data_IF_172208483057
#
_entry.id   IF_172208483057
#
_cell.length_a   1.000
_cell.length_b   1.000
_cell.length_c   1.000
_cell.angle_alpha   90.00
_cell.angle_beta   90.00
_cell.angle_gamma   90.00
#
_symmetry.space_group_name_H-M   'P 1'
#
loop_
_entity.id
_entity.type
_entity.pdbx_description
1 polymer ?
2 non-polymer ?
3 non-polymer ?
4 non-polymer ?
5 water ?
#
# COMPACT_ATOMS: atom_id res chain seq x y z
N UNK A 2 -30.23 -1.72 2.93
CA UNK A 2 -29.18 -0.82 2.36
C UNK A 2 -27.77 -1.12 2.90
N UNK A 3 -27.66 -1.72 4.07
CA UNK A 3 -26.35 -2.03 4.64
C UNK A 3 -26.43 -3.23 5.58
N UNK A 4 -25.28 -3.91 5.79
CA UNK A 4 -25.26 -5.07 6.70
C UNK A 4 -25.27 -4.55 8.13
N UNK A 5 -26.46 -4.35 8.71
CA UNK A 5 -26.39 -3.53 9.91
C UNK A 5 -25.90 -4.39 11.07
N UNK A 6 -25.86 -5.70 10.88
CA UNK A 6 -25.16 -6.56 11.83
C UNK A 6 -23.60 -6.32 11.89
N UNK A 7 -23.07 -5.71 10.83
CA UNK A 7 -21.66 -5.38 10.70
C UNK A 7 -21.34 -3.99 11.28
N UNK A 8 -22.38 -3.21 11.59
CA UNK A 8 -22.14 -1.84 11.99
C UNK A 8 -21.38 -1.84 13.29
N UNK A 9 -20.39 -0.95 13.38
CA UNK A 9 -19.59 -0.84 14.60
C UNK A 9 -20.31 0.14 15.50
N UNK A 10 -20.73 -0.35 16.66
CA UNK A 10 -21.54 0.53 17.53
C UNK A 10 -20.67 1.48 18.38
N UNK A 11 -19.86 0.91 19.29
CA UNK A 11 -18.99 1.70 20.20
C UNK A 11 -17.55 1.14 20.28
N UNK A 12 -16.67 1.73 19.49
CA UNK A 12 -15.27 1.25 19.41
C UNK A 12 -14.49 1.62 20.67
N UNK A 13 -13.96 0.62 21.40
CA UNK A 13 -13.07 0.89 22.55
C UNK A 13 -11.90 1.81 22.20
N UNK A 14 -11.54 2.69 23.14
CA UNK A 14 -10.34 3.54 22.98
C UNK A 14 -10.62 4.91 22.38
N UNK A 15 -11.86 5.13 21.95
CA UNK A 15 -12.22 6.40 21.30
C UNK A 15 -12.95 7.28 22.30
N UNK A 16 -12.45 8.50 22.51
CA UNK A 16 -12.99 9.41 23.51
C UNK A 16 -14.23 10.14 22.99
N UNK A 17 -14.37 10.21 21.66
CA UNK A 17 -15.55 10.81 21.04
C UNK A 17 -16.09 9.83 20.03
N UNK A 18 -17.41 9.74 19.92
CA UNK A 18 -18.04 8.87 18.90
C UNK A 18 -17.94 9.47 17.48
N UNK A 19 -17.80 8.60 16.45
CA UNK A 19 -17.58 9.17 15.12
C UNK A 19 -18.82 9.86 14.55
N UNK A 20 -18.63 10.87 13.69
CA UNK A 20 -19.75 11.46 12.97
C UNK A 20 -20.20 10.62 11.77
N UNK A 21 -19.36 9.65 11.38
CA UNK A 21 -19.59 8.85 10.20
C UNK A 21 -19.92 7.43 10.70
N UNK A 22 -20.68 6.70 9.90
CA UNK A 22 -20.91 5.27 10.11
C UNK A 22 -19.71 4.45 9.66
N UNK A 23 -19.51 3.30 10.33
CA UNK A 23 -18.43 2.41 10.02
C UNK A 23 -18.86 0.99 10.30
N UNK A 24 -18.23 0.07 9.56
CA UNK A 24 -18.69 -1.32 9.51
C UNK A 24 -17.52 -2.23 9.57
N UNK A 25 -17.69 -3.40 10.20
CA UNK A 25 -16.61 -4.38 10.27
C UNK A 25 -17.25 -5.76 10.23
N UNK A 26 -16.84 -6.57 9.26
CA UNK A 26 -17.35 -7.94 9.05
C UNK A 26 -16.57 -8.61 7.95
N UNK A 27 -17.22 -9.46 7.17
CA UNK A 27 -16.56 -10.34 6.20
C UNK A 27 -17.15 -10.19 4.81
N UNK A 28 -16.27 -10.09 3.80
CA UNK A 28 -16.68 -10.17 2.39
C UNK A 28 -16.31 -11.56 1.89
N UNK A 29 -17.18 -12.17 1.09
CA UNK A 29 -16.87 -13.46 0.49
C UNK A 29 -15.84 -13.35 -0.65
N UNK A 30 -14.74 -14.08 -0.51
CA UNK A 30 -13.75 -14.16 -1.56
C UNK A 30 -14.09 -15.42 -2.30
N UNK A 31 -13.11 -16.00 -2.95
CA UNK A 31 -13.34 -17.23 -3.70
C UNK A 31 -13.36 -18.44 -2.75
N UNK A 32 -13.90 -19.57 -3.22
CA UNK A 32 -13.99 -20.80 -2.41
C UNK A 32 -14.57 -20.55 -1.04
N UNK A 33 -13.82 -20.95 -0.03
CA UNK A 33 -14.26 -20.84 1.35
C UNK A 33 -13.64 -19.65 2.05
N UNK A 34 -13.19 -18.64 1.28
CA UNK A 34 -12.45 -17.53 1.90
C UNK A 34 -13.38 -16.45 2.44
N UNK A 35 -13.09 -15.93 3.64
CA UNK A 35 -13.85 -14.82 4.20
C UNK A 35 -12.88 -13.70 4.59
N UNK A 36 -13.02 -12.55 3.91
CA UNK A 36 -12.03 -11.51 4.07
C UNK A 36 -12.59 -10.45 4.98
N UNK A 37 -11.85 -10.16 6.05
CA UNK A 37 -12.33 -9.21 7.04
C UNK A 37 -12.18 -7.79 6.48
N UNK A 38 -13.25 -7.00 6.48
CA UNK A 38 -13.18 -5.60 6.00
C UNK A 38 -13.49 -4.67 7.16
N UNK A 39 -13.10 -3.41 7.00
CA UNK A 39 -13.49 -2.41 7.92
C UNK A 39 -13.69 -1.20 7.00
N UNK A 40 -14.92 -0.73 6.96
CA UNK A 40 -15.33 0.28 6.00
C UNK A 40 -15.67 1.50 6.79
N UNK A 41 -15.08 2.61 6.42
CA UNK A 41 -15.32 3.85 7.16
C UNK A 41 -15.86 4.85 6.15
N UNK A 42 -17.12 5.23 6.34
CA UNK A 42 -17.79 6.13 5.39
C UNK A 42 -17.25 7.56 5.45
N UNK A 43 -17.47 8.29 4.39
CA UNK A 43 -16.94 9.63 4.32
C UNK A 43 -17.50 10.54 5.41
N UNK A 44 -16.61 11.36 5.95
CA UNK A 44 -16.95 12.33 7.00
C UNK A 44 -17.76 13.48 6.40
N UNK A 45 -17.65 13.63 5.07
CA UNK A 45 -18.43 14.63 4.36
C UNK A 45 -19.16 13.99 3.16
N UNK A 46 -20.49 13.92 3.26
CA UNK A 46 -21.35 13.55 2.14
C UNK A 46 -21.01 12.14 1.61
N UNK A 47 -21.19 11.10 2.44
CA UNK A 47 -20.76 9.78 1.99
C UNK A 47 -21.52 9.25 0.78
N UNK A 48 -22.74 9.74 0.58
CA UNK A 48 -23.59 9.27 -0.51
C UNK A 48 -22.99 9.62 -1.86
N UNK A 49 -22.38 10.79 -1.97
CA UNK A 49 -21.74 11.22 -3.21
C UNK A 49 -20.20 11.21 -3.16
N UNK A 50 -19.61 10.69 -2.09
CA UNK A 50 -18.13 10.61 -2.03
C UNK A 50 -17.62 9.29 -2.64
N UNK A 51 -16.42 9.32 -3.27
CA UNK A 51 -15.89 8.13 -3.89
C UNK A 51 -15.77 6.97 -2.90
N UNK A 52 -15.77 5.76 -3.44
CA UNK A 52 -15.43 4.54 -2.69
C UNK A 52 -13.97 4.18 -3.04
N UNK A 53 -13.16 4.06 -2.00
CA UNK A 53 -11.73 3.88 -2.16
C UNK A 53 -11.38 2.58 -1.43
N UNK A 54 -10.93 1.60 -2.19
CA UNK A 54 -10.41 0.36 -1.59
C UNK A 54 -8.95 0.58 -1.15
N UNK A 55 -8.56 0.14 0.06
CA UNK A 55 -7.13 0.19 0.49
C UNK A 55 -6.62 -1.21 0.75
N UNK A 56 -5.48 -1.55 0.14
CA UNK A 56 -4.82 -2.87 0.37
C UNK A 56 -3.40 -2.64 0.82
N UNK A 57 -3.03 -3.18 1.96
CA UNK A 57 -1.59 -3.21 2.29
C UNK A 57 -0.94 -4.39 1.58
N UNK A 58 0.36 -4.61 1.75
CA UNK A 58 1.05 -5.53 0.84
C UNK A 58 1.56 -6.74 1.61
N UNK A 59 2.85 -7.01 1.50
CA UNK A 59 3.45 -8.14 2.21
C UNK A 59 4.27 -8.83 1.17
N UNK A 60 3.71 -9.88 0.52
CA UNK A 60 2.37 -10.41 0.79
C UNK A 60 2.24 -11.01 2.20
N UNK A 61 1.03 -10.84 2.76
CA UNK A 61 0.58 -11.35 4.03
C UNK A 61 0.36 -10.30 5.11
N UNK A 62 0.47 -9.02 4.78
CA UNK A 62 0.28 -7.96 5.78
C UNK A 62 -1.13 -7.35 5.71
N UNK A 63 -1.56 -6.87 6.86
CA UNK A 63 -2.93 -6.45 7.10
C UNK A 63 -3.17 -5.00 6.69
N UNK A 64 -4.20 -4.80 5.89
CA UNK A 64 -4.70 -3.42 5.58
C UNK A 64 -5.17 -2.59 6.81
N UNK A 65 -5.25 -3.22 7.97
CA UNK A 65 -5.64 -2.47 9.18
C UNK A 65 -4.45 -1.71 9.77
N UNK A 66 -3.25 -2.06 9.29
CA UNK A 66 -2.07 -1.18 9.39
C UNK A 66 -2.38 0.16 8.76
N UNK A 67 -2.92 0.15 7.54
CA UNK A 67 -3.30 1.40 6.84
C UNK A 67 -4.31 2.19 7.66
N UNK A 68 -5.25 1.51 8.29
CA UNK A 68 -6.30 2.23 9.01
C UNK A 68 -5.72 2.87 10.26
N UNK A 69 -5.22 2.02 11.14
CA UNK A 69 -4.82 2.42 12.51
C UNK A 69 -3.46 3.16 12.59
N UNK A 70 -2.62 3.07 11.57
CA UNK A 70 -1.29 3.70 11.66
C UNK A 70 -0.95 4.67 10.53
N UNK A 71 -1.69 4.66 9.41
CA UNK A 71 -1.34 5.52 8.26
C UNK A 71 -2.37 6.57 8.04
N UNK A 72 -3.56 6.19 7.57
CA UNK A 72 -4.54 7.23 7.12
C UNK A 72 -5.96 6.94 7.55
N UNK A 73 -6.16 6.03 8.51
CA UNK A 73 -7.48 5.86 9.05
C UNK A 73 -8.01 7.11 9.78
N UNK A 74 -9.32 7.10 10.11
CA UNK A 74 -9.99 8.27 10.73
C UNK A 74 -9.48 8.51 12.16
N UNK A 75 -8.95 7.45 12.81
CA UNK A 75 -8.32 7.55 14.12
C UNK A 75 -7.07 6.62 14.08
N UNK A 76 -6.06 6.93 14.88
CA UNK A 76 -4.76 6.19 14.86
C UNK A 76 -4.47 5.68 16.23
N UNK A 77 -3.96 4.44 16.33
CA UNK A 77 -3.68 3.87 17.65
C UNK A 77 -2.44 4.51 18.27
N UNK A 78 -2.53 4.80 19.56
CA UNK A 78 -1.48 5.49 20.30
C UNK A 78 -0.51 4.50 20.88
N UNK A 79 0.66 4.99 21.34
CA UNK A 79 1.63 4.03 21.86
C UNK A 79 1.14 3.14 23.05
N UNK A 80 0.07 3.52 23.76
CA UNK A 80 -0.46 2.64 24.85
C UNK A 80 -1.16 1.39 24.34
N UNK A 81 -1.43 1.36 23.03
CA UNK A 81 -2.19 0.28 22.37
C UNK A 81 -3.60 0.17 22.89
N UNK A 82 -4.10 1.27 23.43
CA UNK A 82 -5.40 1.34 24.09
C UNK A 82 -6.22 2.53 23.50
N UNK A 83 -5.59 3.68 23.40
CA UNK A 83 -6.23 4.91 22.98
C UNK A 83 -6.21 4.99 21.46
N UNK A 84 -7.33 5.35 20.85
CA UNK A 84 -7.34 5.86 19.46
C UNK A 84 -7.50 7.38 19.45
N UNK A 85 -6.82 8.09 18.57
CA UNK A 85 -7.02 9.53 18.47
C UNK A 85 -7.42 9.85 17.04
N UNK A 86 -8.43 10.72 16.88
CA UNK A 86 -8.79 11.25 15.58
C UNK A 86 -7.61 11.79 14.81
N UNK A 87 -7.58 11.46 13.52
CA UNK A 87 -6.52 11.80 12.58
C UNK A 87 -7.01 12.97 11.70
N UNK A 88 -6.42 14.19 11.85
CA UNK A 88 -6.92 15.30 10.99
C UNK A 88 -6.60 15.15 9.51
N UNK A 89 -5.83 14.13 9.11
CA UNK A 89 -5.48 13.93 7.72
C UNK A 89 -6.08 12.66 7.14
N UNK A 90 -7.09 12.11 7.79
CA UNK A 90 -7.75 10.86 7.36
C UNK A 90 -8.23 10.95 5.93
N UNK A 91 -8.02 9.85 5.19
CA UNK A 91 -8.48 9.80 3.81
C UNK A 91 -10.01 9.73 3.79
N UNK A 92 -10.63 9.31 4.89
CA UNK A 92 -12.07 9.30 4.90
C UNK A 92 -12.71 10.67 5.12
N UNK A 93 -11.93 11.74 5.14
CA UNK A 93 -12.53 13.07 5.20
C UNK A 93 -13.33 13.33 3.93
N UNK A 94 -12.92 12.70 2.84
CA UNK A 94 -13.42 13.02 1.52
C UNK A 94 -13.72 11.73 0.74
N UNK A 95 -13.76 10.57 1.42
CA UNK A 95 -13.96 9.30 0.72
C UNK A 95 -14.55 8.26 1.69
N UNK A 96 -15.25 7.28 1.14
CA UNK A 96 -15.68 6.08 1.85
C UNK A 96 -14.56 5.05 1.62
N UNK A 97 -13.86 4.74 2.71
CA UNK A 97 -12.61 3.97 2.57
C UNK A 97 -12.82 2.54 3.08
N UNK A 98 -12.58 1.58 2.20
CA UNK A 98 -12.77 0.17 2.45
C UNK A 98 -11.38 -0.45 2.69
N UNK A 99 -11.03 -0.70 3.96
CA UNK A 99 -9.77 -1.38 4.30
C UNK A 99 -10.03 -2.87 4.29
N UNK A 100 -9.28 -3.62 3.47
CA UNK A 100 -9.59 -5.04 3.33
C UNK A 100 -8.43 -5.92 3.75
N UNK A 101 -8.66 -6.77 4.73
CA UNK A 101 -7.60 -7.67 5.14
C UNK A 101 -7.54 -8.82 4.15
N UNK A 102 -6.43 -8.90 3.42
CA UNK A 102 -6.37 -9.81 2.25
C UNK A 102 -4.93 -10.20 1.96
N UNK A 103 -4.69 -11.47 1.52
CA UNK A 103 -5.64 -12.55 1.21
C UNK A 103 -6.11 -13.35 2.46
N UNK A 104 -6.87 -14.40 2.28
CA UNK A 104 -7.34 -15.19 3.44
C UNK A 104 -6.20 -15.51 4.38
N UNK A 105 -6.46 -15.43 5.67
CA UNK A 105 -5.45 -15.74 6.72
C UNK A 105 -4.76 -14.48 7.25
N UNK A 106 -4.89 -13.37 6.53
CA UNK A 106 -4.25 -12.14 6.99
C UNK A 106 -5.12 -11.51 8.03
N UNK A 107 -4.54 -11.12 9.17
CA UNK A 107 -5.29 -10.51 10.26
C UNK A 107 -6.52 -11.25 10.76
N UNK A 108 -7.71 -10.66 10.61
CA UNK A 108 -8.95 -11.45 10.92
C UNK A 108 -9.60 -12.25 9.76
N UNK A 109 -8.98 -12.23 8.57
CA UNK A 109 -9.47 -12.92 7.40
C UNK A 109 -9.12 -14.40 7.60
N UNK A 110 -9.94 -15.28 7.03
CA UNK A 110 -9.77 -16.70 7.23
C UNK A 110 -10.47 -17.42 6.11
N UNK A 111 -10.31 -18.72 6.12
CA UNK A 111 -11.12 -19.56 5.30
C UNK A 111 -11.53 -20.83 6.11
N UNK A 112 -12.65 -21.43 5.71
CA UNK A 112 -13.20 -22.62 6.38
C UNK A 112 -12.22 -23.81 6.39
N UNK A 113 -11.40 -23.97 5.36
CA UNK A 113 -10.39 -25.03 5.38
C UNK A 113 -8.99 -24.62 5.89
N UNK A 114 -8.81 -23.34 6.24
CA UNK A 114 -7.54 -22.79 6.71
C UNK A 114 -6.35 -23.04 5.78
N UNK A 115 -6.63 -23.24 4.49
CA UNK A 115 -5.57 -23.40 3.49
C UNK A 115 -5.23 -22.03 2.88
N UNK A 116 -4.10 -21.50 3.33
CA UNK A 116 -3.68 -20.12 3.00
C UNK A 116 -2.56 -19.96 1.97
N UNK A 117 -2.04 -21.08 1.42
CA UNK A 117 -1.13 -21.00 0.27
C UNK A 117 -1.88 -20.42 -0.91
N UNK A 118 -1.33 -19.35 -1.52
CA UNK A 118 -2.04 -18.67 -2.60
C UNK A 118 -1.06 -18.07 -3.61
N UNK A 119 -1.59 -17.27 -4.56
CA UNK A 119 -0.75 -16.74 -5.62
C UNK A 119 -1.36 -15.45 -6.19
N UNK A 120 -0.61 -14.72 -7.01
CA UNK A 120 -1.12 -13.41 -7.50
C UNK A 120 -2.47 -13.53 -8.19
N UNK A 121 -2.65 -14.54 -9.04
CA UNK A 121 -3.89 -14.61 -9.81
C UNK A 121 -5.09 -14.97 -8.91
N UNK A 122 -4.91 -15.94 -8.03
CA UNK A 122 -5.99 -16.28 -7.15
C UNK A 122 -6.34 -15.12 -6.20
N UNK A 123 -5.31 -14.41 -5.78
CA UNK A 123 -5.50 -13.27 -4.86
C UNK A 123 -6.34 -12.19 -5.54
N UNK A 124 -6.02 -11.91 -6.80
CA UNK A 124 -6.75 -10.85 -7.57
C UNK A 124 -8.20 -11.29 -7.73
N UNK A 125 -8.40 -12.59 -7.99
CA UNK A 125 -9.77 -13.05 -8.28
C UNK A 125 -10.62 -13.08 -7.03
N UNK A 126 -9.99 -13.43 -5.93
CA UNK A 126 -10.66 -13.43 -4.63
C UNK A 126 -10.96 -11.99 -4.18
N UNK A 127 -10.02 -11.07 -4.39
CA UNK A 127 -10.30 -9.64 -4.08
C UNK A 127 -11.45 -9.09 -4.90
N UNK A 128 -11.49 -9.49 -6.17
CA UNK A 128 -12.56 -9.13 -7.09
C UNK A 128 -13.94 -9.60 -6.62
N UNK A 129 -14.03 -10.86 -6.20
CA UNK A 129 -15.29 -11.41 -5.68
C UNK A 129 -15.72 -10.75 -4.37
N UNK A 130 -14.76 -10.47 -3.50
CA UNK A 130 -15.02 -9.71 -2.30
C UNK A 130 -15.53 -8.30 -2.62
N UNK A 131 -14.94 -7.60 -3.58
CA UNK A 131 -15.50 -6.28 -4.01
C UNK A 131 -16.92 -6.46 -4.56
N UNK A 132 -17.18 -7.56 -5.28
CA UNK A 132 -18.55 -7.80 -5.74
C UNK A 132 -19.53 -7.92 -4.56
N UNK A 133 -19.08 -8.62 -3.52
CA UNK A 133 -19.84 -8.80 -2.32
C UNK A 133 -20.05 -7.49 -1.59
N UNK A 134 -19.02 -6.67 -1.54
CA UNK A 134 -19.14 -5.36 -0.86
C UNK A 134 -20.32 -4.63 -1.47
N UNK A 135 -20.39 -4.59 -2.80
CA UNK A 135 -21.47 -3.85 -3.46
C UNK A 135 -22.84 -4.57 -3.35
N UNK A 136 -22.87 -5.88 -3.11
CA UNK A 136 -24.12 -6.51 -2.81
C UNK A 136 -24.57 -6.12 -1.41
N UNK A 137 -23.61 -5.89 -0.52
CA UNK A 137 -23.89 -5.54 0.87
C UNK A 137 -24.17 -4.07 1.04
N UNK A 138 -23.58 -3.25 0.17
CA UNK A 138 -23.72 -1.79 0.23
C UNK A 138 -24.20 -1.29 -1.15
N UNK A 139 -25.42 -1.67 -1.55
CA UNK A 139 -25.83 -1.46 -2.94
C UNK A 139 -25.98 0.03 -3.26
N UNK A 140 -26.17 0.86 -2.23
CA UNK A 140 -26.28 2.29 -2.47
C UNK A 140 -24.90 2.89 -2.87
N UNK A 141 -23.83 2.08 -2.77
CA UNK A 141 -22.50 2.54 -3.22
C UNK A 141 -22.06 2.14 -4.63
N UNK A 142 -22.91 1.41 -5.37
CA UNK A 142 -22.53 0.86 -6.70
C UNK A 142 -22.25 1.91 -7.77
N UNK A 143 -22.82 3.11 -7.64
CA UNK A 143 -22.65 4.17 -8.64
C UNK A 143 -21.61 5.24 -8.28
N UNK A 144 -21.18 5.26 -7.01
CA UNK A 144 -20.05 6.09 -6.60
C UNK A 144 -18.79 5.73 -7.39
N UNK A 145 -18.05 6.75 -7.81
CA UNK A 145 -16.70 6.57 -8.39
C UNK A 145 -15.84 5.70 -7.47
N UNK A 146 -15.18 4.74 -8.10
CA UNK A 146 -14.40 3.75 -7.36
C UNK A 146 -12.92 3.96 -7.69
N UNK A 147 -12.10 4.05 -6.65
CA UNK A 147 -10.67 4.04 -6.80
C UNK A 147 -10.08 2.85 -6.05
N UNK A 148 -9.10 2.21 -6.69
CA UNK A 148 -8.37 1.08 -6.05
C UNK A 148 -6.96 1.54 -5.61
N UNK A 149 -6.64 1.45 -4.33
CA UNK A 149 -5.39 1.97 -3.79
C UNK A 149 -4.72 0.97 -2.86
N UNK A 150 -3.40 1.10 -2.73
CA UNK A 150 -2.68 0.26 -1.81
C UNK A 150 -1.23 0.60 -1.83
N UNK A 151 -0.43 -0.28 -1.21
CA UNK A 151 0.89 0.06 -0.81
C UNK A 151 1.76 -1.17 -0.90
N UNK A 152 3.04 -0.97 -1.24
CA UNK A 152 4.02 -2.05 -1.12
C UNK A 152 3.75 -3.17 -2.15
N UNK A 153 3.61 -4.44 -1.71
CA UNK A 153 3.21 -5.50 -2.62
C UNK A 153 1.85 -5.26 -3.29
N UNK A 154 1.00 -4.40 -2.72
CA UNK A 154 -0.19 -4.01 -3.44
C UNK A 154 0.12 -3.33 -4.79
N UNK A 155 1.39 -3.02 -5.05
CA UNK A 155 1.84 -2.62 -6.39
C UNK A 155 1.56 -3.69 -7.42
N UNK A 156 1.48 -4.96 -6.95
CA UNK A 156 1.06 -6.10 -7.75
C UNK A 156 -0.46 -6.32 -7.55
N UNK A 157 -0.95 -6.31 -6.31
CA UNK A 157 -2.39 -6.57 -6.03
C UNK A 157 -3.37 -5.64 -6.78
N UNK A 158 -3.03 -4.36 -6.83
CA UNK A 158 -3.94 -3.33 -7.31
C UNK A 158 -4.09 -3.36 -8.82
N UNK A 159 -2.97 -3.38 -9.58
CA UNK A 159 -3.10 -3.45 -11.03
C UNK A 159 -3.70 -4.74 -11.54
N UNK A 160 -3.35 -5.89 -10.93
CA UNK A 160 -4.00 -7.10 -11.34
C UNK A 160 -5.49 -7.04 -11.00
N UNK A 161 -5.84 -6.48 -9.83
CA UNK A 161 -7.25 -6.39 -9.50
C UNK A 161 -7.98 -5.46 -10.45
N UNK A 162 -7.32 -4.33 -10.76
CA UNK A 162 -7.87 -3.30 -11.67
C UNK A 162 -8.24 -3.84 -13.06
N UNK A 163 -7.37 -4.64 -13.64
CA UNK A 163 -7.65 -5.35 -14.89
C UNK A 163 -8.92 -6.20 -14.81
N UNK A 164 -9.16 -6.87 -13.66
CA UNK A 164 -10.41 -7.60 -13.53
C UNK A 164 -11.59 -6.63 -13.40
N UNK A 165 -11.44 -5.63 -12.55
CA UNK A 165 -12.53 -4.73 -12.29
C UNK A 165 -12.96 -4.01 -13.58
N UNK A 166 -12.00 -3.75 -14.46
CA UNK A 166 -12.27 -2.90 -15.66
C UNK A 166 -13.16 -3.66 -16.65
N UNK A 167 -13.21 -4.99 -16.50
CA UNK A 167 -14.05 -5.83 -17.32
C UNK A 167 -15.46 -5.98 -16.71
N UNK A 168 -15.73 -5.34 -15.57
CA UNK A 168 -17.04 -5.38 -14.94
C UNK A 168 -17.77 -4.03 -15.00
N UNK A 169 -18.71 -3.87 -15.97
CA UNK A 169 -19.28 -2.55 -16.21
C UNK A 169 -20.15 -2.10 -15.05
N UNK A 170 -20.50 -3.02 -14.13
CA UNK A 170 -21.25 -2.65 -12.93
C UNK A 170 -20.42 -1.81 -11.90
N UNK A 171 -19.08 -1.87 -11.97
CA UNK A 171 -18.21 -1.07 -11.10
C UNK A 171 -17.71 0.21 -11.78
N UNK A 172 -17.86 1.32 -11.11
CA UNK A 172 -17.58 2.61 -11.75
C UNK A 172 -16.11 2.96 -11.46
N UNK A 173 -15.22 2.10 -11.96
CA UNK A 173 -13.78 2.30 -11.74
C UNK A 173 -13.34 3.62 -12.37
N UNK A 174 -12.68 4.47 -11.59
CA UNK A 174 -12.19 5.78 -12.09
C UNK A 174 -10.66 5.94 -12.00
N UNK A 175 -9.98 5.12 -11.18
CA UNK A 175 -8.57 5.36 -10.92
C UNK A 175 -7.92 4.38 -9.95
N UNK A 176 -6.59 4.38 -9.92
CA UNK A 176 -5.83 3.53 -8.96
C UNK A 176 -4.63 4.31 -8.55
N UNK A 177 -4.24 4.12 -7.29
CA UNK A 177 -3.08 4.77 -6.75
C UNK A 177 -2.30 3.71 -5.99
N UNK A 178 -0.99 3.72 -6.18
CA UNK A 178 -0.08 2.79 -5.51
C UNK A 178 1.04 3.53 -4.79
N UNK A 179 1.15 3.32 -3.48
CA UNK A 179 2.17 3.96 -2.69
C UNK A 179 3.35 3.03 -2.44
N UNK A 180 4.55 3.51 -2.78
CA UNK A 180 5.78 2.68 -2.65
C UNK A 180 5.55 1.28 -3.08
N UNK A 181 5.11 1.17 -4.33
CA UNK A 181 4.66 -0.11 -4.83
C UNK A 181 5.79 -0.90 -5.47
N UNK A 182 5.69 -2.23 -5.31
CA UNK A 182 6.46 -3.14 -6.11
C UNK A 182 5.83 -3.27 -7.50
N UNK A 183 6.42 -2.62 -8.51
CA UNK A 183 5.92 -2.68 -9.88
C UNK A 183 6.77 -3.56 -10.78
N UNK A 184 8.08 -3.56 -10.55
CA UNK A 184 9.08 -4.28 -11.35
C UNK A 184 10.21 -4.75 -10.42
N UNK A 185 10.34 -6.07 -10.21
CA UNK A 185 11.47 -6.53 -9.45
C UNK A 185 12.77 -6.02 -10.08
N UNK A 186 12.84 -6.02 -11.39
CA UNK A 186 14.08 -5.61 -12.04
C UNK A 186 14.40 -4.15 -11.82
N UNK A 187 13.41 -3.29 -11.97
CA UNK A 187 13.69 -1.88 -11.80
C UNK A 187 13.91 -1.57 -10.31
N UNK A 188 13.23 -2.30 -9.43
CA UNK A 188 13.40 -2.11 -7.99
C UNK A 188 14.84 -2.42 -7.57
N UNK A 189 15.31 -3.63 -7.89
CA UNK A 189 16.64 -4.09 -7.56
C UNK A 189 17.74 -3.25 -8.18
N UNK A 190 17.67 -2.94 -9.46
CA UNK A 190 18.68 -2.03 -10.06
C UNK A 190 18.72 -0.62 -9.43
N UNK A 191 17.55 0.02 -9.31
CA UNK A 191 17.47 1.30 -8.63
C UNK A 191 17.95 1.26 -7.17
N UNK A 192 17.68 0.16 -6.45
CA UNK A 192 18.07 0.05 -5.07
C UNK A 192 19.60 0.09 -4.86
N UNK A 193 20.35 -0.56 -5.74
CA UNK A 193 21.79 -0.57 -5.58
C UNK A 193 22.37 0.86 -5.80
N UNK A 194 21.93 1.52 -6.84
CA UNK A 194 22.22 2.97 -6.96
C UNK A 194 21.84 3.78 -5.70
N UNK A 195 20.62 3.58 -5.21
CA UNK A 195 20.08 4.36 -4.13
C UNK A 195 21.02 4.20 -2.95
N UNK A 196 21.41 2.95 -2.67
CA UNK A 196 22.29 2.62 -1.56
C UNK A 196 23.64 3.32 -1.66
N UNK A 197 24.30 3.25 -2.81
CA UNK A 197 25.58 3.92 -2.94
C UNK A 197 25.40 5.44 -2.75
N UNK A 198 24.38 6.00 -3.39
CA UNK A 198 24.31 7.46 -3.39
C UNK A 198 23.68 8.06 -2.13
N UNK A 199 23.23 7.18 -1.24
CA UNK A 199 22.83 7.57 0.07
C UNK A 199 23.91 7.14 1.11
N UNK A 200 25.12 6.81 0.62
CA UNK A 200 26.24 6.73 1.52
C UNK A 200 26.25 5.48 2.35
N UNK A 201 25.62 4.41 1.85
CA UNK A 201 25.57 3.15 2.58
C UNK A 201 26.63 2.15 2.10
N UNK A 202 27.14 2.37 0.90
CA UNK A 202 28.18 1.49 0.32
C UNK A 202 29.35 2.41 0.08
N UNK A 203 30.56 1.91 0.23
CA UNK A 203 31.70 2.82 -0.05
C UNK A 203 32.20 2.64 -1.48
N UNK A 204 33.32 3.29 -1.81
CA UNK A 204 34.00 3.10 -3.09
C UNK A 204 34.46 1.67 -3.42
N UNK A 205 35.04 0.97 -2.47
CA UNK A 205 35.57 -0.37 -2.76
C UNK A 205 34.44 -1.28 -3.27
N UNK A 206 33.35 -1.35 -2.51
CA UNK A 206 32.23 -2.22 -2.89
C UNK A 206 31.59 -1.71 -4.19
N UNK A 207 31.45 -0.40 -4.34
CA UNK A 207 30.84 0.14 -5.56
C UNK A 207 31.64 -0.24 -6.76
N UNK A 208 32.96 -0.10 -6.63
CA UNK A 208 33.82 -0.43 -7.74
C UNK A 208 33.79 -1.94 -8.02
N UNK A 209 33.78 -2.77 -6.99
CA UNK A 209 33.57 -4.18 -7.18
C UNK A 209 32.24 -4.45 -7.96
N UNK A 210 31.10 -3.92 -7.47
CA UNK A 210 29.81 -3.97 -8.22
C UNK A 210 29.93 -3.52 -9.69
N UNK A 211 30.58 -2.38 -9.91
CA UNK A 211 30.75 -1.87 -11.26
C UNK A 211 31.49 -2.86 -12.20
N UNK A 212 32.54 -3.49 -11.66
CA UNK A 212 33.32 -4.48 -12.38
C UNK A 212 32.58 -5.79 -12.70
N UNK A 213 31.94 -6.40 -11.71
CA UNK A 213 31.35 -7.71 -11.91
C UNK A 213 29.91 -7.71 -12.39
N UNK A 214 29.22 -6.56 -12.27
CA UNK A 214 27.77 -6.55 -12.49
C UNK A 214 27.39 -5.74 -13.67
N UNK A 215 28.29 -4.88 -14.10
CA UNK A 215 27.99 -3.91 -15.15
C UNK A 215 28.88 -4.05 -16.39
N UNK A 216 28.30 -3.76 -17.54
CA UNK A 216 29.03 -3.71 -18.80
C UNK A 216 28.78 -2.36 -19.42
N UNK A 217 29.88 -1.67 -19.71
CA UNK A 217 29.90 -0.25 -20.08
C UNK A 217 28.79 0.53 -19.36
N UNK A 218 27.94 1.24 -20.10
CA UNK A 218 26.92 2.09 -19.48
C UNK A 218 25.74 1.39 -18.76
N UNK A 219 25.69 0.05 -18.71
CA UNK A 219 24.53 -0.62 -18.10
C UNK A 219 24.87 -1.59 -16.99
N UNK A 220 24.19 -1.42 -15.85
CA UNK A 220 24.34 -2.36 -14.75
C UNK A 220 23.20 -3.34 -14.67
N UNK A 221 23.53 -4.58 -14.32
CA UNK A 221 22.55 -5.60 -14.05
C UNK A 221 22.72 -6.08 -12.62
N UNK A 222 21.88 -5.56 -11.73
CA UNK A 222 21.90 -5.96 -10.30
C UNK A 222 20.73 -6.86 -9.99
N UNK A 223 20.06 -7.32 -11.05
CA UNK A 223 18.86 -8.10 -10.89
C UNK A 223 19.04 -9.63 -11.10
N UNK A 224 19.46 -10.03 -12.30
CA UNK A 224 19.61 -11.47 -12.58
C UNK A 224 21.01 -11.84 -13.08
N UNK A 225 22.00 -11.05 -12.67
CA UNK A 225 23.40 -11.30 -13.02
C UNK A 225 23.89 -12.64 -12.45
N UNK A 226 24.59 -13.39 -13.30
CA UNK A 226 25.05 -14.74 -12.96
C UNK A 226 26.48 -14.65 -12.53
N UNK A 227 27.10 -13.52 -12.89
CA UNK A 227 28.47 -13.30 -12.54
C UNK A 227 28.74 -13.49 -11.07
N UNK A 228 29.91 -14.06 -10.80
CA UNK A 228 30.25 -14.65 -9.53
C UNK A 228 30.57 -13.65 -8.45
N UNK A 229 31.50 -12.75 -8.71
CA UNK A 229 31.78 -11.78 -7.70
C UNK A 229 30.51 -10.95 -7.55
N UNK A 230 29.82 -10.67 -8.68
CA UNK A 230 28.57 -9.88 -8.66
C UNK A 230 27.55 -10.40 -7.63
N UNK A 231 27.20 -11.69 -7.68
CA UNK A 231 26.23 -12.25 -6.75
C UNK A 231 26.74 -11.98 -5.33
N UNK A 232 28.02 -12.26 -5.09
CA UNK A 232 28.72 -12.01 -3.82
C UNK A 232 28.57 -10.57 -3.30
N UNK A 233 28.82 -9.61 -4.17
CA UNK A 233 28.74 -8.21 -3.79
C UNK A 233 27.29 -7.80 -3.45
N UNK A 234 26.35 -8.32 -4.22
CA UNK A 234 24.97 -7.93 -4.07
C UNK A 234 24.46 -8.53 -2.79
N UNK A 235 25.09 -9.61 -2.38
CA UNK A 235 24.76 -10.18 -1.08
C UNK A 235 25.17 -9.24 0.04
N UNK A 236 26.35 -8.64 -0.11
CA UNK A 236 26.80 -7.60 0.79
C UNK A 236 25.88 -6.37 0.77
N UNK A 237 25.49 -5.90 -0.41
CA UNK A 237 24.53 -4.77 -0.46
C UNK A 237 23.25 -5.10 0.32
N UNK A 238 22.72 -6.31 0.11
CA UNK A 238 21.48 -6.74 0.73
C UNK A 238 21.62 -6.76 2.27
N UNK A 239 22.79 -7.22 2.74
CA UNK A 239 23.15 -7.28 4.16
C UNK A 239 23.19 -5.85 4.72
N UNK A 240 24.01 -4.99 4.12
CA UNK A 240 24.03 -3.57 4.54
C UNK A 240 22.63 -2.94 4.60
N UNK A 241 21.87 -3.03 3.50
CA UNK A 241 20.59 -2.35 3.38
C UNK A 241 19.53 -2.92 4.32
N UNK A 242 19.52 -4.24 4.50
CA UNK A 242 18.36 -4.89 5.13
C UNK A 242 18.61 -5.69 6.39
N UNK A 243 19.85 -6.11 6.59
CA UNK A 243 20.19 -6.97 7.72
C UNK A 243 21.31 -6.38 8.58
N UNK A 244 21.47 -5.05 8.62
CA UNK A 244 22.55 -4.50 9.45
C UNK A 244 22.12 -3.44 10.50
N UNK A 245 20.82 -3.23 10.67
CA UNK A 245 20.37 -2.22 11.63
C UNK A 245 19.91 -0.92 10.96
N UNK A 246 19.99 -0.83 9.63
CA UNK A 246 19.33 0.30 8.91
C UNK A 246 17.87 -0.04 8.74
N UNK A 247 16.98 0.93 8.92
CA UNK A 247 15.54 0.67 8.73
C UNK A 247 15.27 0.69 7.23
N UNK A 248 15.00 -0.48 6.63
CA UNK A 248 14.75 -0.48 5.17
C UNK A 248 13.54 0.31 4.74
N UNK A 249 12.59 0.55 5.65
CA UNK A 249 11.37 1.26 5.28
C UNK A 249 11.52 2.78 5.35
N UNK A 250 12.60 3.22 5.96
CA UNK A 250 12.85 4.66 6.14
C UNK A 250 14.24 4.78 6.62
N UNK A 251 15.14 4.98 5.68
CA UNK A 251 16.59 5.05 5.95
C UNK A 251 16.93 5.96 7.16
N UNK A 252 16.23 7.10 7.29
CA UNK A 252 16.55 8.07 8.35
C UNK A 252 15.85 7.87 9.67
N UNK A 253 15.11 6.77 9.82
CA UNK A 253 14.40 6.47 11.07
C UNK A 253 15.17 5.41 11.86
N UNK A 254 15.01 5.40 13.20
CA UNK A 254 15.68 4.33 13.98
C UNK A 254 15.15 2.94 13.61
N UNK A 255 15.96 1.93 13.86
CA UNK A 255 15.50 0.58 13.75
C UNK A 255 14.87 0.22 15.11
N UNK A 256 13.54 0.07 15.16
CA UNK A 256 12.88 -0.34 16.40
C UNK A 256 13.52 -1.62 16.96
N UNK A 257 13.81 -1.62 18.25
CA UNK A 257 14.52 -2.74 18.85
C UNK A 257 16.04 -2.58 18.92
N UNK A 258 16.62 -1.61 18.22
CA UNK A 258 18.07 -1.45 18.22
C UNK A 258 18.77 -2.18 17.10
N UNK A 259 20.08 -2.00 16.98
CA UNK A 259 20.85 -2.71 15.96
C UNK A 259 21.14 -4.18 16.35
N UNK A 260 21.04 -5.09 15.36
N UNK A 301 6.01 -12.72 11.90
CA UNK A 301 5.24 -11.52 12.24
C UNK A 301 6.07 -10.53 13.08
N UNK A 302 6.99 -9.85 12.41
CA UNK A 302 7.77 -8.75 12.98
C UNK A 302 8.64 -8.17 11.88
N UNK A 303 8.02 -7.43 10.92
CA UNK A 303 8.81 -6.91 9.79
C UNK A 303 10.05 -6.22 10.35
N UNK A 304 11.16 -6.27 9.64
CA UNK A 304 12.40 -5.87 10.33
C UNK A 304 12.42 -4.36 10.69
N UNK A 305 13.07 -4.04 11.81
CA UNK A 305 13.17 -2.66 12.32
C UNK A 305 11.83 -1.98 12.64
N UNK A 306 10.74 -2.77 12.72
CA UNK A 306 9.42 -2.20 12.93
C UNK A 306 8.79 -2.77 14.22
N UNK A 307 7.92 -1.99 14.84
CA UNK A 307 7.31 -2.37 16.07
C UNK A 307 5.80 -2.24 15.90
N UNK A 308 5.12 -3.37 15.88
CA UNK A 308 3.69 -3.40 15.62
C UNK A 308 2.93 -3.60 16.91
N UNK A 309 3.57 -3.36 18.06
CA UNK A 309 2.94 -3.65 19.35
C UNK A 309 1.70 -2.83 19.66
N UNK A 310 1.68 -1.53 19.32
CA UNK A 310 0.51 -0.72 19.56
C UNK A 310 -0.75 -1.28 18.85
N UNK A 311 -0.66 -1.47 17.54
CA UNK A 311 -1.78 -1.97 16.74
C UNK A 311 -2.15 -3.38 17.23
N UNK A 312 -1.13 -4.16 17.54
CA UNK A 312 -1.35 -5.56 17.93
C UNK A 312 -2.10 -5.67 19.26
N UNK A 313 -1.66 -4.89 20.25
CA UNK A 313 -2.27 -4.83 21.57
C UNK A 313 -3.71 -4.31 21.47
N UNK A 314 -3.92 -3.33 20.60
CA UNK A 314 -5.28 -2.81 20.39
C UNK A 314 -6.23 -3.89 19.82
N UNK A 315 -5.86 -4.50 18.69
CA UNK A 315 -6.76 -5.36 17.97
C UNK A 315 -6.92 -6.73 18.62
N UNK A 316 -5.99 -7.15 19.46
CA UNK A 316 -6.15 -8.41 20.21
C UNK A 316 -6.91 -8.25 21.53
N UNK A 317 -7.27 -7.03 21.88
CA UNK A 317 -8.17 -6.81 23.01
C UNK A 317 -9.49 -7.52 22.73
N UNK A 318 -9.97 -8.33 23.68
CA UNK A 318 -11.16 -9.10 23.35
C UNK A 318 -12.39 -8.23 23.07
N UNK A 319 -12.54 -7.10 23.75
CA UNK A 319 -13.65 -6.19 23.50
C UNK A 319 -13.53 -5.44 22.17
N UNK A 320 -12.31 -5.11 21.77
CA UNK A 320 -12.11 -4.62 20.39
C UNK A 320 -12.63 -5.66 19.37
N UNK A 321 -12.27 -6.93 19.52
CA UNK A 321 -12.71 -7.93 18.52
C UNK A 321 -14.25 -8.06 18.48
N UNK A 322 -14.88 -7.98 19.66
CA UNK A 322 -16.34 -7.97 19.75
C UNK A 322 -16.94 -6.79 19.00
N UNK A 323 -16.45 -5.59 19.25
CA UNK A 323 -16.90 -4.38 18.54
C UNK A 323 -16.68 -4.47 17.04
N UNK A 324 -15.66 -5.23 16.61
CA UNK A 324 -15.37 -5.36 15.18
C UNK A 324 -16.00 -6.64 14.60
N UNK A 325 -16.78 -7.32 15.43
CA UNK A 325 -17.61 -8.44 14.98
C UNK A 325 -16.72 -9.56 14.50
N UNK A 326 -15.61 -9.75 15.20
CA UNK A 326 -14.74 -10.84 14.88
C UNK A 326 -15.20 -12.14 15.60
N UNK A 327 -15.45 -13.23 14.88
CA UNK A 327 -15.72 -14.51 15.57
C UNK A 327 -14.65 -14.89 16.64
N UNK A 328 -15.09 -15.23 17.84
CA UNK A 328 -14.15 -15.47 18.95
C UNK A 328 -13.18 -16.61 18.72
N UNK A 329 -13.53 -17.52 17.81
CA UNK A 329 -12.69 -18.71 17.61
C UNK A 329 -11.44 -18.43 16.76
N UNK A 330 -11.37 -17.25 16.14
CA UNK A 330 -10.29 -16.93 15.22
C UNK A 330 -8.97 -16.78 15.95
N UNK A 331 -7.84 -17.16 15.33
CA UNK A 331 -6.61 -16.98 16.11
C UNK A 331 -6.23 -15.48 16.29
N UNK A 332 -5.16 -15.24 17.04
CA UNK A 332 -4.75 -13.88 17.38
C UNK A 332 -4.44 -13.06 16.13
N UNK A 333 -4.56 -11.76 16.28
CA UNK A 333 -4.24 -10.85 15.17
C UNK A 333 -2.74 -10.58 15.12
N UNK A 334 -2.15 -10.78 13.94
CA UNK A 334 -0.78 -10.36 13.65
C UNK A 334 -0.82 -9.37 12.47
N UNK A 335 0.06 -8.38 12.47
CA UNK A 335 0.09 -7.49 11.30
C UNK A 335 0.46 -8.18 9.99
N UNK A 336 1.37 -9.14 10.04
CA UNK A 336 1.74 -9.84 8.84
C UNK A 336 1.71 -11.30 9.17
N UNK A 337 1.07 -12.07 8.29
CA UNK A 337 1.04 -13.52 8.48
C UNK A 337 2.22 -14.20 7.81
N UNK A 338 3.20 -14.56 8.64
CA UNK A 338 4.41 -15.33 8.30
C UNK A 338 4.12 -16.46 7.33
N UNK A 339 3.05 -17.21 7.59
CA UNK A 339 2.75 -18.41 6.81
C UNK A 339 2.13 -18.10 5.47
N UNK A 340 1.27 -17.08 5.43
CA UNK A 340 0.73 -16.61 4.14
C UNK A 340 1.93 -16.26 3.28
N UNK A 341 2.90 -15.52 3.82
CA UNK A 341 4.06 -15.00 3.02
C UNK A 341 4.96 -16.16 2.59
N UNK A 342 5.17 -17.10 3.50
CA UNK A 342 6.00 -18.27 3.22
C UNK A 342 5.47 -19.07 2.02
N UNK A 343 4.14 -19.26 1.96
CA UNK A 343 3.53 -20.15 1.00
C UNK A 343 3.11 -19.44 -0.27
N UNK A 344 3.28 -18.14 -0.31
CA UNK A 344 2.82 -17.37 -1.45
C UNK A 344 3.62 -17.68 -2.72
N UNK A 345 2.95 -18.03 -3.80
CA UNK A 345 3.63 -18.15 -5.04
C UNK A 345 3.52 -16.84 -5.83
N UNK A 346 4.61 -16.10 -5.95
CA UNK A 346 4.58 -14.84 -6.71
C UNK A 346 4.77 -15.16 -8.18
N UNK A 347 3.90 -14.61 -9.02
CA UNK A 347 3.80 -14.98 -10.43
C UNK A 347 4.25 -13.90 -11.37
N UNK A 348 3.97 -12.65 -11.05
CA UNK A 348 4.36 -11.54 -11.94
C UNK A 348 5.66 -10.92 -11.52
N UNK A 349 6.53 -10.64 -12.49
CA UNK A 349 7.82 -10.00 -12.26
C UNK A 349 7.71 -8.51 -12.62
N UNK A 350 6.68 -8.16 -13.38
CA UNK A 350 6.42 -6.76 -13.77
C UNK A 350 4.95 -6.48 -14.07
N UNK A 351 4.50 -5.29 -13.69
CA UNK A 351 3.17 -4.82 -13.97
C UNK A 351 3.09 -4.00 -15.25
N UNK A 352 4.15 -4.04 -16.07
CA UNK A 352 4.13 -3.32 -17.34
C UNK A 352 2.83 -3.61 -18.16
N UNK A 353 2.54 -4.88 -18.40
CA UNK A 353 1.43 -5.18 -19.28
C UNK A 353 0.05 -4.82 -18.65
N UNK A 354 -0.07 -4.99 -17.31
CA UNK A 354 -1.28 -4.59 -16.58
C UNK A 354 -1.50 -3.06 -16.72
N UNK A 355 -0.47 -2.26 -16.51
CA UNK A 355 -0.71 -0.81 -16.59
C UNK A 355 -0.95 -0.36 -18.02
N UNK A 356 -0.22 -0.92 -18.99
CA UNK A 356 -0.56 -0.65 -20.40
C UNK A 356 -2.03 -0.99 -20.78
N UNK A 357 -2.56 -2.10 -20.27
CA UNK A 357 -3.99 -2.39 -20.44
C UNK A 357 -4.89 -1.37 -19.78
N UNK A 358 -4.57 -0.99 -18.54
CA UNK A 358 -5.38 -0.03 -17.86
C UNK A 358 -5.30 1.35 -18.55
N UNK A 359 -4.16 1.64 -19.14
CA UNK A 359 -4.00 2.92 -19.82
C UNK A 359 -4.68 3.00 -21.20
N UNK A 360 -4.81 1.84 -21.84
CA UNK A 360 -5.32 1.78 -23.25
C UNK A 360 -6.76 2.27 -23.35
N UNK A 361 -7.55 1.99 -22.31
CA UNK A 361 -8.94 2.40 -22.22
C UNK A 361 -9.04 3.91 -22.14
N UNK A 362 -7.97 4.55 -21.66
CA UNK A 362 -7.97 5.99 -21.36
C UNK A 362 -9.12 6.43 -20.41
N UNK A 363 -9.65 5.46 -19.67
CA UNK A 363 -10.79 5.73 -18.78
C UNK A 363 -10.36 5.99 -17.31
N UNK A 364 -9.10 5.71 -16.99
CA UNK A 364 -8.67 5.75 -15.57
C UNK A 364 -7.48 6.64 -15.31
N UNK A 365 -7.53 7.38 -14.21
CA UNK A 365 -6.35 8.10 -13.77
C UNK A 365 -5.51 7.22 -12.84
N UNK A 366 -4.21 7.16 -13.09
CA UNK A 366 -3.31 6.31 -12.31
C UNK A 366 -2.22 7.18 -11.65
N UNK A 367 -1.88 6.81 -10.41
CA UNK A 367 -0.86 7.49 -9.65
C UNK A 367 0.03 6.46 -8.98
N UNK A 368 1.34 6.62 -9.18
CA UNK A 368 2.36 5.92 -8.41
C UNK A 368 3.11 6.94 -7.55
N UNK A 369 3.06 6.78 -6.23
CA UNK A 369 3.69 7.74 -5.34
C UNK A 369 4.65 7.03 -4.40
N UNK A 370 5.85 7.59 -4.22
CA UNK A 370 6.87 6.97 -3.35
C UNK A 370 7.46 7.96 -2.38
N UNK A 371 7.43 7.61 -1.11
CA UNK A 371 8.29 8.27 -0.14
C UNK A 371 9.73 7.98 -0.58
N UNK A 372 10.52 9.03 -0.67
CA UNK A 372 11.87 8.93 -1.26
C UNK A 372 13.03 8.54 -0.33
N UNK A 373 12.71 8.24 0.92
CA UNK A 373 13.73 7.67 1.80
C UNK A 373 13.39 6.22 2.14
N UNK A 374 12.38 5.68 1.44
CA UNK A 374 12.11 4.24 1.49
C UNK A 374 13.20 3.43 0.75
N UNK A 375 13.58 2.26 1.28
CA UNK A 375 14.50 1.39 0.54
C UNK A 375 13.84 0.08 0.16
N UNK A 376 12.66 -0.24 0.72
CA UNK A 376 11.96 -1.48 0.33
C UNK A 376 11.38 -1.41 -1.07
N UNK A 377 10.77 -0.27 -1.43
CA UNK A 377 10.34 -0.01 -2.79
C UNK A 377 10.71 1.42 -3.15
N UNK A 378 11.98 1.62 -3.48
CA UNK A 378 12.52 2.96 -3.57
C UNK A 378 11.87 3.77 -4.68
N UNK A 379 11.85 5.07 -4.50
CA UNK A 379 11.18 5.91 -5.43
C UNK A 379 11.73 5.77 -6.83
N UNK A 380 13.04 5.54 -7.01
CA UNK A 380 13.61 5.59 -8.36
C UNK A 380 13.17 4.46 -9.25
N UNK A 381 13.06 3.23 -8.72
CA UNK A 381 12.55 2.16 -9.51
C UNK A 381 11.14 2.37 -10.04
N UNK A 382 10.27 3.04 -9.28
CA UNK A 382 8.91 3.32 -9.72
C UNK A 382 8.84 4.48 -10.72
N UNK A 383 9.76 5.44 -10.56
CA UNK A 383 9.87 6.50 -11.57
C UNK A 383 10.38 5.97 -12.92
N UNK A 384 11.43 5.13 -12.87
CA UNK A 384 11.89 4.46 -14.07
C UNK A 384 10.72 3.72 -14.70
N UNK A 385 10.02 2.93 -13.86
CA UNK A 385 8.86 2.15 -14.31
C UNK A 385 7.81 2.99 -15.03
N UNK A 386 7.41 4.08 -14.45
CA UNK A 386 6.39 4.93 -15.07
C UNK A 386 6.92 5.54 -16.37
N UNK A 387 8.16 6.04 -16.36
CA UNK A 387 8.77 6.61 -17.58
C UNK A 387 8.80 5.60 -18.74
N UNK A 388 9.04 4.34 -18.39
CA UNK A 388 9.16 3.30 -19.37
C UNK A 388 7.82 2.86 -20.02
N UNK A 389 6.68 3.25 -19.44
CA UNK A 389 5.38 3.02 -20.07
C UNK A 389 5.23 3.85 -21.33
N UNK A 390 6.13 4.82 -21.48
CA UNK A 390 6.24 5.61 -22.68
C UNK A 390 4.89 6.23 -23.13
N UNK A 391 4.20 6.91 -22.22
CA UNK A 391 2.87 7.45 -22.51
C UNK A 391 2.95 8.87 -23.14
N UNK A 392 1.84 9.31 -23.73
CA UNK A 392 1.81 10.61 -24.40
C UNK A 392 1.62 11.72 -23.40
N UNK A 393 1.59 12.94 -23.93
CA UNK A 393 1.42 14.14 -23.14
C UNK A 393 2.41 14.19 -21.97
N UNK A 394 3.66 13.79 -22.19
CA UNK A 394 4.66 13.94 -21.16
C UNK A 394 4.82 15.41 -20.74
N UNK A 395 4.83 15.65 -19.45
CA UNK A 395 5.00 16.98 -18.91
C UNK A 395 6.41 17.06 -18.32
N UNK A 396 7.01 18.25 -18.38
CA UNK A 396 8.26 18.42 -17.63
C UNK A 396 8.07 18.22 -16.10
N UNK A 397 9.07 17.59 -15.50
CA UNK A 397 9.12 17.24 -14.09
C UNK A 397 9.13 18.51 -13.26
N UNK A 398 8.30 18.53 -12.23
CA UNK A 398 8.14 19.70 -11.40
C UNK A 398 8.03 19.35 -9.94
N UNK A 399 8.37 20.32 -9.07
CA UNK A 399 8.01 20.20 -7.67
C UNK A 399 6.49 20.30 -7.51
N UNK A 400 5.97 19.68 -6.46
CA UNK A 400 4.59 19.93 -6.07
C UNK A 400 4.61 20.44 -4.63
N UNK A 401 3.68 21.32 -4.33
CA UNK A 401 3.70 22.06 -3.07
C UNK A 401 2.61 21.69 -2.11
N UNK A 402 2.90 21.90 -0.84
CA UNK A 402 1.92 21.83 0.19
C UNK A 402 2.06 23.02 1.11
N UNK A 403 0.91 23.53 1.57
CA UNK A 403 0.92 24.62 2.51
C UNK A 403 0.97 24.11 3.92
N UNK A 404 2.03 24.46 4.62
CA UNK A 404 2.21 23.96 5.99
C UNK A 404 1.62 24.80 7.09
N UNK A 405 2.01 26.06 7.19
CA UNK A 405 1.22 26.97 8.04
C UNK A 405 0.66 28.11 7.22
N UNK A 407 4.68 28.69 8.30
CA UNK A 407 5.68 27.88 7.58
C UNK A 407 5.60 28.04 6.08
N UNK A 408 4.38 28.12 5.57
CA UNK A 408 4.12 28.45 4.17
C UNK A 408 4.14 27.27 3.22
N UNK A 409 4.16 27.60 1.93
CA UNK A 409 4.34 26.62 0.87
C UNK A 409 5.70 25.94 1.03
N UNK A 410 5.68 24.63 0.93
CA UNK A 410 6.93 23.88 0.91
C UNK A 410 6.85 22.89 -0.25
N UNK A 411 8.00 22.53 -0.82
CA UNK A 411 8.07 21.46 -1.78
C UNK A 411 7.86 20.14 -1.02
N UNK A 412 6.82 19.44 -1.41
CA UNK A 412 6.45 18.18 -0.78
C UNK A 412 7.01 17.00 -1.52
N UNK A 413 7.54 17.29 -2.71
CA UNK A 413 8.04 16.24 -3.58
C UNK A 413 8.09 16.67 -5.01
N UNK A 414 8.36 15.71 -5.90
CA UNK A 414 8.37 16.03 -7.35
C UNK A 414 7.34 15.24 -8.12
N UNK A 415 6.79 15.85 -9.16
CA UNK A 415 5.78 15.15 -9.93
C UNK A 415 6.21 15.01 -11.41
N UNK A 416 6.09 13.79 -11.90
CA UNK A 416 6.34 13.47 -13.31
C UNK A 416 5.05 12.92 -13.96
N UNK A 417 4.47 13.74 -14.83
CA UNK A 417 3.14 13.49 -15.36
C UNK A 417 3.11 13.14 -16.86
N UNK A 418 2.20 12.21 -17.20
CA UNK A 418 1.87 11.80 -18.57
C UNK A 418 0.33 11.81 -18.65
N UNK A 419 -0.24 11.64 -19.86
CA UNK A 419 -1.67 11.35 -20.00
C UNK A 419 -2.11 10.14 -19.12
N UNK A 420 -3.02 10.41 -18.18
CA UNK A 420 -3.69 9.33 -17.38
C UNK A 420 -2.82 8.65 -16.32
N UNK A 421 -1.59 9.12 -16.19
CA UNK A 421 -0.61 8.57 -15.24
C UNK A 421 0.43 9.62 -14.78
N UNK A 422 0.60 9.72 -13.45
CA UNK A 422 1.63 10.54 -12.81
C UNK A 422 2.45 9.68 -11.83
N UNK A 423 3.76 9.93 -11.81
CA UNK A 423 4.65 9.50 -10.74
C UNK A 423 4.97 10.69 -9.83
N UNK A 424 4.88 10.47 -8.52
CA UNK A 424 5.21 11.51 -7.55
C UNK A 424 6.18 10.98 -6.51
N UNK A 425 7.13 11.83 -6.12
CA UNK A 425 7.84 11.56 -4.86
C UNK A 425 7.14 12.28 -3.68
N UNK A 426 7.29 11.70 -2.50
CA UNK A 426 7.00 12.43 -1.25
C UNK A 426 8.32 12.65 -0.45
N UNK A 427 8.79 13.89 -0.45
CA UNK A 427 10.13 14.25 0.01
C UNK A 427 10.24 14.01 1.48
N UNK A 428 11.20 13.16 1.85
CA UNK A 428 11.41 12.84 3.26
C UNK A 428 10.47 11.81 3.88
N UNK A 429 9.62 11.17 3.07
CA UNK A 429 8.77 10.07 3.62
C UNK A 429 9.38 8.73 3.32
N UNK A 430 9.19 7.78 4.23
CA UNK A 430 9.63 6.39 3.99
C UNK A 430 8.54 5.60 3.28
N UNK A 431 8.45 4.30 3.60
CA UNK A 431 7.54 3.34 2.93
C UNK A 431 6.06 3.69 3.18
N UNK A 432 5.82 4.20 4.38
CA UNK A 432 4.44 4.50 4.84
C UNK A 432 4.22 5.96 4.82
N UNK A 433 4.02 6.42 3.60
CA UNK A 433 3.95 7.84 3.29
C UNK A 433 2.99 8.60 4.19
N UNK A 434 1.75 8.07 4.43
CA UNK A 434 0.76 8.85 5.23
C UNK A 434 1.05 8.94 6.73
N UNK A 435 1.84 8.00 7.26
CA UNK A 435 2.40 8.11 8.62
C UNK A 435 3.47 9.17 8.66
N UNK A 436 4.35 9.22 7.65
CA UNK A 436 5.54 10.05 7.77
C UNK A 436 5.21 11.48 7.40
N UNK A 437 4.36 11.65 6.39
CA UNK A 437 3.97 12.99 5.91
C UNK A 437 2.44 13.03 5.69
N UNK A 438 1.70 13.03 6.78
CA UNK A 438 0.22 12.90 6.66
C UNK A 438 -0.44 14.04 5.87
N UNK A 439 -0.04 15.28 6.10
CA UNK A 439 -0.62 16.39 5.32
C UNK A 439 -0.30 16.25 3.88
N UNK A 440 0.96 16.00 3.56
CA UNK A 440 1.31 15.86 2.17
C UNK A 440 0.58 14.70 1.50
N UNK A 441 0.53 13.55 2.18
CA UNK A 441 -0.29 12.42 1.74
C UNK A 441 -1.76 12.77 1.53
N UNK A 442 -2.38 13.44 2.51
CA UNK A 442 -3.77 13.86 2.31
C UNK A 442 -3.92 14.78 1.10
N UNK A 443 -3.00 15.75 0.99
CA UNK A 443 -3.10 16.74 -0.12
C UNK A 443 -3.01 16.02 -1.44
N UNK A 444 -2.02 15.11 -1.58
CA UNK A 444 -1.90 14.32 -2.80
C UNK A 444 -3.17 13.53 -3.08
N UNK A 445 -3.71 12.91 -2.04
CA UNK A 445 -4.86 12.01 -2.19
C UNK A 445 -6.09 12.74 -2.70
N UNK A 446 -6.32 13.93 -2.15
CA UNK A 446 -7.40 14.81 -2.59
C UNK A 446 -7.23 15.27 -4.04
N UNK A 447 -6.03 15.61 -4.47
CA UNK A 447 -5.82 16.03 -5.85
C UNK A 447 -6.08 14.86 -6.81
N UNK A 448 -5.65 13.67 -6.43
CA UNK A 448 -5.92 12.45 -7.18
C UNK A 448 -7.43 12.15 -7.36
N UNK A 449 -8.19 12.09 -6.26
CA UNK A 449 -9.64 11.82 -6.29
C UNK A 449 -10.32 12.87 -7.17
N UNK A 450 -9.88 14.11 -7.04
CA UNK A 450 -10.49 15.20 -7.83
C UNK A 450 -9.91 15.40 -9.22
N UNK A 451 -9.03 14.48 -9.62
CA UNK A 451 -8.32 14.54 -10.87
C UNK A 451 -7.79 15.96 -11.15
N UNK A 452 -7.29 16.63 -10.10
CA UNK A 452 -6.63 17.94 -10.24
C UNK A 452 -5.13 17.73 -10.50
N UNK A 453 -4.43 18.78 -10.99
CA UNK A 453 -2.95 18.71 -11.07
C UNK A 453 -2.34 18.53 -9.69
N UNK A 454 -1.22 17.80 -9.58
CA UNK A 454 -0.60 17.56 -8.22
C UNK A 454 0.14 18.76 -7.66
N UNK A 455 0.54 19.67 -8.54
CA UNK A 455 1.45 20.76 -8.18
C UNK A 455 0.85 21.68 -7.14
X LIG B 1 11.80 -8.95 4.21
X LIG B 1 13.34 -9.12 4.34
X LIG B 1 14.01 -9.88 3.28
X LIG B 1 13.70 -9.28 1.98
X LIG B 1 12.20 -9.47 1.68
X LIG B 1 11.30 -9.00 2.80
X LIG B 1 10.03 -8.65 2.53
X LIG B 1 9.63 -8.73 1.36
X LIG B 1 9.25 -8.22 3.52
X LIG B 1 7.85 -7.80 3.31
X LIG B 1 7.14 -7.76 4.66
X LIG B 1 7.04 -9.18 5.25
X LIG B 1 7.02 -9.18 6.79
X LIG B 1 5.82 -9.93 4.69
X LIG B 1 7.85 -6.40 2.65
X LIG B 1 8.65 -5.52 2.98
X LIG B 1 7.00 -6.24 1.61
X LIG B 1 6.93 -4.92 0.94
X LIG B 1 7.36 -5.03 -0.54
X LIG B 1 8.84 -5.34 -0.63
X LIG B 1 5.47 -4.42 1.09
X LIG B 1 4.56 -5.40 0.48
X LIG B 1 5.00 -4.38 2.55
X LIG B 1 5.62 -3.74 3.54
X LIG B 1 3.89 -4.98 2.97
X LIG B 1 3.84 -4.70 4.34
X LIG B 1 4.94 -3.94 4.65
X LIG B 1 5.20 -3.43 5.92
X LIG B 1 6.38 -2.71 6.16
X LIG B 1 6.66 -2.19 7.43
X LIG B 1 5.72 -2.37 8.46
X LIG B 1 4.53 -3.06 8.22
X LIG B 1 4.25 -3.58 6.95
X LIG C 1 7.73 5.59 8.76
X LIG D 1 16.85 -7.97 -17.87
X LIG E 1 33.69 -9.67 -13.38
X LIG F 1 18.57 -9.73 -17.43
X LIG G 1 9.79 -3.40 -3.73
X LIG H 1 9.10 -0.75 -6.95
X LIG I 1 -30.43 -0.96 8.60
X LIG J 1 -2.95 -20.11 -8.43
X LIG J 1 -2.34 -21.25 -9.28
X LIG J 1 -3.44 -22.11 -9.99
X LIG J 1 -4.52 -22.57 -9.03
X LIG J 1 -5.04 -21.29 -8.34
X LIG J 1 -6.08 -21.60 -7.29
X LIG J 1 -0.12 -21.25 -10.25
X LIG J 1 0.77 -20.80 -11.37
X LIG J 1 -1.40 -20.81 -10.30
X LIG J 1 -2.88 -23.22 -10.68
X LIG J 1 -5.54 -23.36 -9.68
X LIG J 1 -3.99 -20.60 -7.66
X LIG J 1 -5.49 -22.55 -6.44
X LIG J 1 0.33 -21.95 -9.35
X LIG K 1 7.05 -0.94 20.86
X LIG K 1 8.04 -0.33 21.86
X LIG K 1 7.51 -0.45 23.30
X LIG K 1 6.20 0.39 23.33
X LIG K 1 5.26 -0.24 22.30
X LIG K 1 3.91 0.46 22.17
X LIG K 1 9.96 -1.94 21.75
X LIG K 1 11.44 -1.98 21.47
X LIG K 1 9.43 -0.73 21.66
X LIG K 1 8.51 0.03 24.16
X LIG K 1 5.58 0.51 24.61
X LIG K 1 5.87 -0.18 21.02
X LIG K 1 4.10 1.69 21.53
X LIG K 1 9.32 -2.97 22.05
#
# INVERSE_FOLDING_TARGET
SRAPDQDEIQRLPGLAKQPSFRQYSGYLKGSGSKHLHYWFVESQKDPENSPVVLWLNGGPGCSSLDGLLTEHGPFLVQPDGVTLEYNPYSWNLIANVLYLESPAGVGFSYSDDKFYATNDTEVAQSNFEALQDFFRLFPEYKNNKLFLTGESYAGIYIPTLAVLVMQDPSMNLQGLAVGNGLSSYEQNDNSLVYFAYYHGLLGNRLWSSLQTHCCSQNKCNFYDNKDLECVTNLQEVARIVGNSGLNIYNLYAPCAGGVPSHFRYEKDTVVVQDLGNIFTRLPLKRMWHQALLRSGDKVRMDPPCTNTTAASTYLNNPYVRKALNIPEQLPQWDMCNFLVNLQYRRLYRSMNSQYLKLLSSQKYQILLYNGDVDMACNFMGDEWFVDSLNQKMEVQRRPWLVKYGDSGEQIAGFVKEFSHIAFLTIKGAGHMVPTDKPLAAFTMFSRFLNKQPYE
6KZ C3 C2 O1 C6 C5 N4 C7 O28 N8 C9 C27 C31 C33 C32 C10 O29 N11 C12 C13 C14 C15 O30 C16 N20 N17 O18 C19 C21 C22 C23 C24 C25 C26
CD CD
CD CD
CD CD
CD CD
CD CD
CD CD
CD CD
NAG C1 C2 C3 C4 C5 C6 C7 C8 N2 O3 O4 O5 O6 O7
NAG C1 C2 C3 C4 C5 C6 C7 C8 N2 O3 O4 O5 O6 O7
#
